data_IF_508827091539
#
_entry.id   IF_508827091539
#
_cell.length_a   1.000
_cell.length_b   1.000
_cell.length_c   1.000
_cell.angle_alpha   90.00
_cell.angle_beta   90.00
_cell.angle_gamma   90.00
#
_symmetry.space_group_name_H-M   'P 1'
#
loop_
_entity.id
_entity.type
_entity.pdbx_description
1 polymer ?
#
# COMPACT_ATOMS: atom_id res chain seq x y z
N UNK A 1 1.49 6.30 1.21
CA UNK A 1 1.38 5.04 1.94
C UNK A 1 2.36 4.29 1.63
N UNK A 2 2.39 3.91 0.39
CA UNK A 2 3.34 2.89 -0.27
C UNK A 2 3.92 3.35 -1.56
N UNK A 3 4.88 2.83 -1.75
CA UNK A 3 5.88 3.51 -3.51
C UNK A 3 5.68 1.98 -4.18
N UNK A 4 5.10 1.92 -5.32
CA UNK A 4 4.74 1.12 -6.48
C UNK A 4 5.85 1.40 -7.26
N UNK A 5 7.03 0.55 -7.71
CA UNK A 5 8.28 0.33 -8.85
C UNK A 5 7.47 -0.11 -10.27
N UNK A 6 7.45 -0.32 -11.39
CA UNK A 6 6.97 -0.82 -12.46
C UNK A 6 7.50 -0.34 -13.38
N UNK A 7 8.16 -0.77 -13.98
CA UNK A 7 8.91 -0.75 -15.64
C UNK A 7 9.44 0.83 -15.84
N UNK A 8 10.51 0.94 -14.51
CA UNK A 8 11.41 2.26 -14.22
C UNK A 8 10.41 3.48 -14.06
N UNK A 9 9.10 3.08 -13.30
CA UNK A 9 7.91 4.09 -13.19
C UNK A 9 7.54 3.76 -11.66
N UNK A 10 7.51 4.98 -10.82
CA UNK A 10 7.20 4.76 -9.73
C UNK A 10 6.06 5.71 -9.39
N UNK A 11 4.93 5.15 -8.71
CA UNK A 11 3.82 5.21 -8.42
C UNK A 11 3.55 5.11 -6.71
N UNK A 12 3.25 6.41 -6.23
CA UNK A 12 2.84 6.89 -5.22
C UNK A 12 1.47 6.13 -4.62
N UNK A 13 1.09 5.44 -3.68
CA UNK A 13 -0.55 4.94 -3.73
C UNK A 13 -0.74 5.36 -2.14
N UNK A 14 -1.54 6.41 -2.35
CA UNK A 14 -2.13 7.11 -1.05
C UNK A 14 -2.98 6.58 -0.38
N UNK A 15 -3.09 7.15 0.69
CA UNK A 15 -4.64 6.40 1.56
C UNK A 15 -5.81 7.11 1.29
N UNK A 16 -6.87 6.65 1.35
CA UNK A 16 -8.18 7.20 0.88
C UNK A 16 -8.75 7.97 1.54
N UNK A 17 -8.11 7.32 3.08
CA UNK A 17 -8.83 8.02 3.91
C UNK A 17 -7.73 8.30 5.30
N UNK A 18 -8.17 9.31 6.15
CA UNK A 18 -7.92 9.61 7.58
C UNK A 18 -7.92 8.03 8.29
N UNK A 19 -6.79 7.62 8.75
CA UNK A 19 -6.79 6.10 10.02
C UNK A 19 -5.25 5.76 10.23
N UNK A 20 -5.06 4.98 11.14
CA UNK A 20 -3.97 4.43 11.53
C UNK A 20 -3.87 2.69 10.53
N UNK A 21 -2.42 2.55 9.97
CA UNK A 21 -2.19 1.46 9.49
C UNK A 21 -2.32 0.04 10.59
N UNK A 22 -3.68 -0.79 10.65
CA UNK A 22 -3.36 -1.60 11.26
C UNK A 22 -2.63 -3.49 11.18
N UNK A 23 -2.61 -2.97 9.60
CA UNK A 23 -1.47 -4.35 8.88
C UNK A 23 -1.40 -4.05 7.61
N UNK A 24 0.35 -4.56 7.80
CA UNK A 24 1.18 -4.26 6.70
C UNK A 24 0.65 -5.95 5.77
N UNK A 25 0.74 -6.11 4.58
CA UNK A 25 0.76 -7.22 4.34
C UNK A 25 1.46 -7.97 3.18
N UNK A 26 2.17 -6.86 2.98
CA UNK A 26 3.63 -6.82 2.17
C UNK A 26 4.90 -6.45 2.73
N UNK A 27 5.64 -6.79 2.19
CA UNK A 27 7.23 -6.51 2.56
C UNK A 27 7.87 -5.67 1.36
N UNK A 28 9.32 -4.88 1.87
CA UNK A 28 9.80 -4.16 0.78
C UNK A 28 10.56 -5.15 -0.43
N UNK A 29 10.28 -4.83 -1.57
CA UNK A 29 10.97 -5.69 -2.59
C UNK A 29 10.05 -6.82 -2.95
N UNK A 30 8.56 -6.89 -2.29
CA UNK A 30 7.73 -7.87 -2.63
C UNK A 30 7.54 -7.58 -4.02
N UNK A 31 7.61 -8.63 -5.35
CA UNK A 31 6.74 -8.38 -6.12
C UNK A 31 5.26 -8.03 -5.89
N UNK A 32 4.12 -8.06 -5.60
CA UNK A 32 2.53 -7.85 -6.10
C UNK A 32 2.12 -7.81 -7.38
N UNK A 33 0.90 -8.06 -7.58
CA UNK A 33 -0.14 -7.97 -8.55
C UNK A 33 -1.18 -7.37 -8.23
N UNK A 34 -1.93 -6.67 -9.59
CA UNK A 34 -3.72 -6.13 -9.84
C UNK A 34 -4.46 -6.93 -8.77
N UNK A 35 -5.28 -6.46 -7.33
CA UNK A 35 -6.04 -7.18 -6.49
C UNK A 35 -5.27 -7.89 -5.15
N UNK A 36 -3.84 -7.89 -5.39
CA UNK A 36 -3.24 -8.19 -4.13
C UNK A 36 -3.55 -7.17 -2.64
N UNK A 37 -3.55 -7.64 -1.72
CA UNK A 37 -3.89 -6.96 -0.42
C UNK A 37 -2.68 -6.18 0.03
N UNK A 38 -2.36 -5.29 0.50
CA UNK A 38 -1.38 -4.36 0.50
C UNK A 38 -1.07 -4.12 1.97
N UNK A 39 -2.59 -3.47 2.59
CA UNK A 39 -2.27 -2.79 3.59
C UNK A 39 -3.89 -2.87 4.33
N UNK A 40 -3.76 -2.65 5.12
CA UNK A 40 -5.37 -3.05 6.30
C UNK A 40 -5.11 -1.06 7.27
N UNK A 41 -6.20 -0.45 6.74
CA UNK A 41 -6.29 0.99 7.44
C UNK A 41 -7.61 0.62 8.83
N UNK A 42 -6.85 1.04 9.83
CA UNK A 42 -8.69 1.18 10.62
C UNK A 42 -8.96 3.19 10.81
N UNK A 43 -9.83 3.36 10.48
CA UNK A 43 -10.62 4.85 9.93
C UNK A 43 -10.54 5.63 11.28
N UNK A 44 -9.43 6.40 11.61
CA UNK A 44 -9.97 6.97 12.32
C UNK A 44 -11.00 8.05 12.71
N UNK A 45 -11.83 7.85 13.87
CA UNK A 45 -13.29 8.39 14.22
C UNK A 45 -13.25 9.54 14.75
#
# INVERSE_FOLDING_TARGET
LLTLEAMKMFTTVTSPTAGTVARLAVSVGNTVEAKDLMAVLEKNS
#
